data_IF_895491883472
#
_entry.id   IF_895491883472
#
_cell.length_a   1.000
_cell.length_b   1.000
_cell.length_c   1.000
_cell.angle_alpha   90.00
_cell.angle_beta   90.00
_cell.angle_gamma   90.00
#
_symmetry.space_group_name_H-M   'P 1'
#
loop_
_entity.id
_entity.type
_entity.pdbx_description
1 polymer ?
#
# COMPACT_ATOMS: atom_id res chain seq x y z
N UNK A 1 -43.49 -67.10 11.03
CA UNK A 1 -42.72 -66.34 11.95
C UNK A 1 -42.67 -65.01 10.72
N UNK A 2 -43.98 -64.21 10.95
CA UNK A 2 -44.11 -62.87 11.89
C UNK A 2 -43.08 -61.36 11.32
N UNK A 3 -43.61 -60.62 10.62
CA UNK A 3 -42.50 -59.34 10.31
C UNK A 3 -41.25 -59.08 9.03
N UNK A 4 -41.31 -58.20 8.93
CA UNK A 4 -42.41 -56.60 8.51
C UNK A 4 -43.01 -56.83 7.21
N UNK A 5 -43.51 -55.89 6.02
CA UNK A 5 -43.44 -54.13 6.38
C UNK A 5 -44.73 -54.09 5.43
N UNK A 6 -45.20 -52.57 5.30
CA UNK A 6 -46.01 -51.96 4.63
C UNK A 6 -45.07 -50.26 4.25
N UNK A 7 -46.03 -49.48 3.14
CA UNK A 7 -45.33 -48.34 3.14
C UNK A 7 -45.00 -48.08 1.67
N UNK A 8 -46.09 -48.23 0.72
CA UNK A 8 -46.53 -47.26 0.23
C UNK A 8 -46.15 -45.85 -0.21
N UNK A 9 -46.22 -45.72 -1.50
CA UNK A 9 -45.66 -44.18 -2.28
C UNK A 9 -46.41 -42.85 -1.09
N UNK A 10 -45.16 -42.02 -0.80
CA UNK A 10 -45.31 -40.99 -0.48
C UNK A 10 -44.64 -39.93 -1.70
N UNK A 11 -45.20 -39.68 -2.56
CA UNK A 11 -44.79 -38.21 -3.49
C UNK A 11 -44.52 -36.87 -2.71
N UNK A 12 -42.92 -36.89 -2.33
CA UNK A 12 -42.53 -35.24 -1.89
C UNK A 12 -41.70 -34.76 -2.66
N UNK A 13 -42.51 -33.49 -3.52
CA UNK A 13 -41.59 -32.86 -4.56
C UNK A 13 -41.11 -31.91 -3.09
N UNK A 14 -39.70 -32.52 -2.64
CA UNK A 14 -38.82 -31.40 -2.32
C UNK A 14 -38.35 -30.36 -3.37
N UNK A 15 -38.73 -28.98 -3.64
CA UNK A 15 -38.18 -28.52 -4.64
C UNK A 15 -37.14 -28.23 -3.85
N UNK A 16 -35.68 -28.55 -5.03
CA UNK A 16 -34.49 -27.83 -4.66
C UNK A 16 -34.70 -26.12 -4.84
N UNK A 17 -34.95 -25.44 -4.09
CA UNK A 17 -34.67 -23.99 -3.39
C UNK A 17 -32.83 -24.32 -3.42
N UNK A 18 -32.00 -24.75 -4.32
CA UNK A 18 -30.87 -24.08 -4.23
C UNK A 18 -30.75 -22.83 -4.28
N UNK A 19 -29.88 -22.33 -3.39
CA UNK A 19 -29.57 -20.58 -2.75
C UNK A 19 -29.20 -20.46 -3.92
N UNK A 20 -29.12 -19.44 -5.01
CA UNK A 20 -28.36 -18.86 -6.04
C UNK A 20 -27.39 -17.78 -5.22
N UNK A 21 -26.54 -18.41 -4.44
CA UNK A 21 -25.52 -17.58 -4.01
C UNK A 21 -25.06 -16.50 -5.32
N UNK A 22 -25.51 -15.41 -5.34
CA UNK A 22 -25.01 -14.35 -6.39
C UNK A 22 -23.64 -14.46 -6.21
N UNK A 23 -22.74 -14.75 -6.54
CA UNK A 23 -21.03 -14.29 -6.17
C UNK A 23 -21.30 -12.90 -7.03
N UNK A 24 -20.96 -12.46 -5.71
CA UNK A 24 -19.99 -11.07 -6.31
C UNK A 24 -19.23 -10.94 -7.01
N UNK A 25 -19.53 -10.55 -8.15
CA UNK A 25 -18.77 -9.93 -9.42
C UNK A 25 -17.59 -9.29 -8.78
N UNK A 26 -16.31 -9.81 -8.70
CA UNK A 26 -15.24 -9.77 -8.02
C UNK A 26 -15.03 -7.88 -9.35
N UNK A 27 -14.69 -7.05 -8.22
CA UNK A 27 -14.63 -6.03 -9.11
C UNK A 27 -13.04 -6.00 -9.81
N UNK A 28 -13.04 -5.66 -11.42
CA UNK A 28 -11.56 -5.60 -11.56
C UNK A 28 -10.33 -4.41 -10.72
N UNK A 29 -9.33 -5.04 -10.88
CA UNK A 29 -8.57 -4.56 -10.70
C UNK A 29 -7.62 -4.60 -12.04
N UNK A 30 -7.24 -3.11 -11.74
CA UNK A 30 -6.81 -3.22 -13.40
C UNK A 30 -5.29 -3.13 -13.63
N UNK A 31 -4.78 -3.63 -14.72
CA UNK A 31 -3.00 -3.64 -14.54
C UNK A 31 -2.33 -2.76 -14.01
N UNK A 32 -1.24 -2.20 -13.36
CA UNK A 32 -0.30 -1.65 -13.58
C UNK A 32 -0.23 -0.54 -14.29
N UNK A 33 -0.07 0.47 -14.60
CA UNK A 33 -0.12 1.71 -15.47
C UNK A 33 1.32 1.87 -15.65
N UNK A 34 1.67 1.86 -16.62
CA UNK A 34 2.87 1.45 -17.48
C UNK A 34 3.43 3.36 -17.50
N UNK A 35 4.13 3.71 -17.02
CA UNK A 35 4.90 4.88 -16.83
C UNK A 35 6.40 5.06 -17.46
N UNK A 36 6.57 6.13 -18.11
CA UNK A 36 8.03 6.26 -18.73
C UNK A 36 9.25 5.39 -17.50
N UNK A 37 10.30 5.25 -17.65
CA UNK A 37 11.49 4.34 -16.67
C UNK A 37 12.66 5.05 -17.38
N UNK A 38 12.65 6.30 -17.69
CA UNK A 38 14.06 7.09 -18.13
C UNK A 38 14.48 7.93 -17.05
N UNK A 39 14.19 8.33 -16.47
CA UNK A 39 14.16 8.70 -15.07
C UNK A 39 12.97 9.17 -14.36
N UNK A 40 13.51 9.57 -12.76
CA UNK A 40 12.43 10.01 -11.93
C UNK A 40 12.41 11.09 -11.79
N UNK A 41 11.24 11.54 -11.84
CA UNK A 41 10.48 13.23 -12.71
C UNK A 41 10.48 13.80 -11.04
N UNK A 42 10.82 15.37 -11.02
CA UNK A 42 11.09 16.02 -10.26
C UNK A 42 9.29 15.98 -9.67
N UNK A 43 8.60 16.05 -8.06
CA UNK A 43 7.58 15.96 -8.08
C UNK A 43 6.59 17.25 -8.17
N UNK A 44 5.52 17.95 -8.53
CA UNK A 44 4.83 19.04 -8.19
C UNK A 44 5.25 19.37 -6.69
N UNK A 45 4.64 20.72 -6.63
CA UNK A 45 5.44 21.33 -6.12
C UNK A 45 4.99 21.01 -4.36
N UNK A 46 3.48 20.77 -4.10
CA UNK A 46 2.53 20.35 -3.30
C UNK A 46 3.54 18.77 -3.06
N UNK A 47 3.59 17.99 -3.64
CA UNK A 47 4.39 16.90 -3.35
C UNK A 47 5.74 16.85 -2.72
N UNK A 48 6.27 18.23 -3.10
CA UNK A 48 7.66 18.35 -2.60
C UNK A 48 7.48 18.78 -1.57
N UNK A 49 6.28 19.42 -0.72
CA UNK A 49 5.75 20.09 0.43
C UNK A 49 5.62 18.77 1.29
N UNK A 50 4.85 17.45 0.73
CA UNK A 50 4.70 16.55 1.30
C UNK A 50 5.98 15.83 1.65
N UNK A 51 7.16 15.80 0.89
CA UNK A 51 8.28 15.44 1.06
C UNK A 51 9.25 15.77 2.32
N UNK A 52 8.82 17.00 2.09
CA UNK A 52 10.05 17.92 3.33
C UNK A 52 8.73 18.23 4.59
N UNK A 53 7.46 18.08 5.21
CA UNK A 53 6.84 17.56 5.84
C UNK A 53 7.45 16.12 6.84
N UNK A 54 7.27 14.92 5.53
CA UNK A 54 7.60 13.60 6.10
C UNK A 54 9.45 13.86 6.56
N UNK A 55 9.57 14.20 5.73
CA UNK A 55 11.55 14.44 6.31
C UNK A 55 11.48 15.32 7.64
N UNK A 56 11.06 16.46 7.69
CA UNK A 56 10.93 17.04 8.93
C UNK A 56 10.46 16.23 10.32
N UNK A 57 9.37 15.52 9.94
CA UNK A 57 8.95 14.57 10.99
C UNK A 57 9.86 13.07 11.45
N UNK A 58 10.39 12.41 10.49
CA UNK A 58 11.71 11.95 10.80
C UNK A 58 12.80 12.50 11.68
N UNK A 59 13.41 13.63 11.12
CA UNK A 59 14.52 14.68 11.51
C UNK A 59 14.14 14.45 13.30
N UNK A 60 13.06 15.68 13.29
CA UNK A 60 12.32 15.95 14.66
C UNK A 60 12.23 14.81 15.84
N UNK A 61 11.81 13.68 15.10
CA UNK A 61 11.63 12.55 15.84
C UNK A 61 12.71 11.72 16.34
N UNK A 62 13.81 12.02 15.63
CA UNK A 62 15.39 11.44 15.44
C UNK A 62 15.17 10.06 16.45
N UNK A 63 14.48 8.90 15.98
CA UNK A 63 14.22 7.86 16.03
C UNK A 63 13.53 6.92 17.61
N UNK A 64 12.51 8.31 17.95
CA UNK A 64 11.89 8.53 19.55
C UNK A 64 10.37 7.93 19.02
N UNK A 65 10.29 6.89 19.85
CA UNK A 65 8.91 6.20 20.06
C UNK A 65 7.81 6.77 20.04
N UNK A 66 6.30 6.53 19.71
CA UNK A 66 5.46 7.02 19.98
C UNK A 66 4.29 6.42 20.07
N UNK A 67 3.34 6.79 20.90
CA UNK A 67 2.60 5.70 21.37
C UNK A 67 0.69 5.44 20.02
N UNK A 68 0.66 4.22 20.19
CA UNK A 68 -0.49 4.02 19.32
C UNK A 68 -1.92 5.01 19.43
N UNK A 69 -1.93 6.10 19.77
CA UNK A 69 -3.08 7.20 19.90
C UNK A 69 -1.33 8.09 19.68
N UNK A 70 -1.72 8.84 18.75
CA UNK A 70 -0.73 10.02 18.32
C UNK A 70 -1.31 10.86 17.34
N UNK A 71 -0.40 11.99 16.83
CA UNK A 71 -1.31 12.72 15.84
C UNK A 71 -1.46 12.63 14.46
N UNK A 72 -0.80 11.41 14.09
CA UNK A 72 -1.09 10.49 12.85
C UNK A 72 -2.72 9.53 12.83
N UNK A 73 -2.95 9.22 13.92
CA UNK A 73 -4.55 8.35 14.87
C UNK A 73 -5.36 9.81 14.65
N UNK A 74 -5.07 10.71 15.58
CA UNK A 74 -5.72 11.37 15.75
C UNK A 74 -6.61 12.47 15.17
N UNK A 75 -6.32 12.30 13.59
CA UNK A 75 -7.44 13.22 12.58
C UNK A 75 -8.18 12.73 12.40
N UNK A 76 -8.42 11.02 12.81
CA UNK A 76 -9.66 10.16 12.37
C UNK A 76 -10.66 10.27 13.83
N UNK A 77 -10.14 10.98 14.56
CA UNK A 77 -10.94 11.13 15.96
C UNK A 77 -10.12 11.38 17.50
N UNK A 78 -10.09 12.50 18.59
CA UNK A 78 -9.58 11.91 19.11
C UNK A 78 -9.21 11.06 20.48
N UNK A 79 -8.48 10.70 20.59
CA UNK A 79 -7.92 9.55 21.75
C UNK A 79 -8.22 7.89 20.62
N UNK A 80 -8.43 8.38 19.75
CA UNK A 80 -8.71 6.71 18.25
C UNK A 80 -7.23 6.72 17.91
N UNK A 81 -6.54 5.16 18.35
CA UNK A 81 -5.65 4.54 17.79
C UNK A 81 -5.54 3.40 16.79
N UNK A 82 -4.42 3.07 16.15
CA UNK A 82 -4.59 2.32 14.98
C UNK A 82 -3.32 2.26 14.25
N UNK A 83 -2.74 1.01 13.54
CA UNK A 83 -1.63 1.15 13.03
C UNK A 83 -1.50 2.16 11.73
N UNK A 84 -0.56 2.98 12.11
CA UNK A 84 -0.39 4.47 11.97
C UNK A 84 0.44 4.58 10.33
N UNK A 85 0.65 3.70 9.61
CA UNK A 85 1.61 3.16 8.86
C UNK A 85 0.90 4.16 7.62
N UNK A 86 -0.09 3.96 6.99
CA UNK A 86 -1.25 4.86 6.03
C UNK A 86 -1.24 6.31 7.17
N UNK A 87 -1.84 5.92 8.03
CA UNK A 87 -2.05 7.15 8.92
C UNK A 87 -1.14 8.55 8.85
N UNK A 88 -0.27 7.71 8.94
CA UNK A 88 1.36 9.04 9.10
C UNK A 88 1.40 9.57 7.65
N UNK A 89 1.26 8.77 6.65
CA UNK A 89 1.16 9.51 5.36
C UNK A 89 -0.22 10.54 4.89
N UNK A 90 -1.23 9.67 4.98
CA UNK A 90 -2.15 10.66 5.26
C UNK A 90 -2.30 11.98 5.78
N UNK A 91 -1.88 11.86 7.04
CA UNK A 91 -1.34 12.71 8.24
C UNK A 91 -0.55 14.25 7.29
N UNK A 92 0.55 13.42 6.50
CA UNK A 92 1.81 14.21 5.80
C UNK A 92 1.09 15.19 5.37
N UNK A 93 -0.18 14.18 3.82
CA UNK A 93 -0.79 14.66 2.54
C UNK A 93 -1.86 16.05 3.21
N UNK A 94 -2.42 15.79 4.50
CA UNK A 94 -3.13 16.78 4.71
C UNK A 94 -2.08 17.79 5.58
N UNK A 95 -1.03 17.84 5.77
CA UNK A 95 -0.40 18.84 6.15
C UNK A 95 -0.27 20.17 4.71
N UNK A 96 0.34 19.50 3.49
CA UNK A 96 0.72 20.15 2.46
C UNK A 96 -0.71 20.27 1.27
N UNK A 97 -2.06 20.20 2.40
CA UNK A 97 -3.23 20.38 2.01
C UNK A 97 -3.65 20.07 0.65
N UNK A 98 -3.27 18.61 0.33
CA UNK A 98 -3.63 17.85 -0.62
C UNK A 98 -4.65 17.50 -1.14
N UNK A 99 -5.60 17.31 -2.20
CA UNK A 99 -7.06 17.30 -2.60
C UNK A 99 -7.01 15.73 -2.35
N UNK A 100 -7.91 15.75 -1.29
CA UNK A 100 -8.33 14.16 -0.88
C UNK A 100 -9.72 13.79 -0.36
N UNK A 101 -10.16 12.53 -0.99
CA UNK A 101 -11.44 11.72 -0.93
C UNK A 101 -11.47 10.28 0.29
N UNK A 102 -12.69 10.30 1.15
CA UNK A 102 -12.67 8.99 1.30
C UNK A 102 -13.08 7.48 0.79
N UNK A 103 -12.79 6.46 1.04
CA UNK A 103 -13.22 5.41 -0.65
C UNK A 103 -14.52 5.25 -0.79
N UNK A 104 -15.14 5.45 0.11
CA UNK A 104 -16.65 5.29 -0.32
C UNK A 104 -16.88 6.38 -1.28
N UNK A 105 -16.31 7.84 -1.47
CA UNK A 105 -16.72 8.72 -2.50
C UNK A 105 -16.01 8.35 -3.67
N UNK A 106 -14.88 7.92 -3.46
CA UNK A 106 -14.26 7.33 -4.95
C UNK A 106 -14.82 6.18 -5.40
N UNK A 107 -15.35 5.48 -4.68
CA UNK A 107 -16.29 4.14 -5.17
C UNK A 107 -17.64 4.80 -5.73
N UNK A 108 -17.92 5.62 -4.98
CA UNK A 108 -19.33 6.40 -6.01
C UNK A 108 -18.77 7.02 -7.37
N UNK A 109 -17.99 7.96 -7.01
CA UNK A 109 -17.64 8.46 -8.50
C UNK A 109 -16.82 7.38 -9.59
N UNK A 110 -16.71 6.30 -9.09
CA UNK A 110 -15.58 5.18 -10.16
C UNK A 110 -17.17 4.05 -10.79
N UNK A 111 -18.45 4.82 -9.93
CA UNK A 111 -19.20 3.59 -10.32
C UNK A 111 -20.39 4.80 -11.51
N UNK A 112 -20.17 5.84 -11.37
CA UNK A 112 -20.96 7.28 -12.00
C UNK A 112 -20.01 7.53 -13.43
N UNK A 113 -19.24 7.21 -13.32
CA UNK A 113 -18.25 7.73 -14.41
C UNK A 113 -18.50 6.61 -16.09
N UNK A 114 -18.18 6.79 -17.17
CA UNK A 114 -18.32 6.06 -18.50
C UNK A 114 -18.61 4.71 -18.47
N UNK A 115 -17.65 4.30 -18.02
CA UNK A 115 -16.96 2.99 -18.20
C UNK A 115 -17.56 2.48 -16.71
N UNK A 116 -18.00 3.32 -15.52
CA UNK A 116 -18.46 2.10 -14.41
C UNK A 116 -18.26 1.49 -13.08
N UNK A 117 -16.22 1.13 -13.70
CA UNK A 117 -15.44 0.53 -12.84
C UNK A 117 -14.55 1.92 -12.64
N UNK A 118 -14.24 2.66 -12.76
CA UNK A 118 -12.92 3.82 -12.76
C UNK A 118 -13.37 5.11 -13.06
N UNK A 119 -12.84 5.84 -12.27
CA UNK A 119 -12.98 7.26 -11.87
C UNK A 119 -11.47 7.92 -12.63
N UNK A 120 -11.67 8.86 -13.42
CA UNK A 120 -10.51 9.80 -13.82
C UNK A 120 -10.19 10.68 -13.11
N UNK A 121 -8.91 10.76 -12.47
CA UNK A 121 -8.72 12.24 -11.67
C UNK A 121 -7.44 12.83 -12.25
N UNK A 122 -7.57 13.98 -12.39
CA UNK A 122 -6.68 14.91 -12.45
C UNK A 122 -5.74 15.60 -11.30
N UNK A 123 -4.17 15.99 -11.46
CA UNK A 123 -3.55 16.92 -10.73
C UNK A 123 -2.83 15.93 -9.24
N UNK A 124 -2.85 16.57 -8.34
CA UNK A 124 -2.27 15.62 -6.94
C UNK A 124 -3.63 15.17 -6.06
N UNK A 125 -3.42 13.88 -5.49
CA UNK A 125 -4.50 13.20 -5.36
C UNK A 125 -4.31 12.52 -4.14
N UNK A 126 -5.12 12.26 -3.34
CA UNK A 126 -4.82 11.33 -2.01
C UNK A 126 -6.02 10.68 -1.49
N UNK A 127 -5.99 9.25 -1.19
CA UNK A 127 -7.69 8.88 -0.75
C UNK A 127 -6.93 8.69 0.73
N UNK A 128 -8.03 9.46 0.99
CA UNK A 128 -8.02 9.74 3.07
C UNK A 128 -8.17 8.63 3.58
N UNK A 129 -7.37 7.63 3.73
CA UNK A 129 -7.97 6.55 4.44
C UNK A 129 -6.23 5.62 4.92
N UNK A 130 -6.16 5.38 6.48
CA UNK A 130 -5.00 4.88 7.02
C UNK A 130 -4.72 3.59 6.88
N UNK A 131 -6.00 2.65 6.54
CA UNK A 131 -5.92 1.11 5.95
C UNK A 131 -5.03 0.88 4.54
N UNK A 132 -3.91 0.62 4.68
CA UNK A 132 -2.93 0.10 3.34
C UNK A 132 -3.95 -0.74 2.68
N UNK A 133 -4.87 -1.52 2.50
CA UNK A 133 -5.93 -2.13 1.46
C UNK A 133 -6.72 -0.97 1.00
N UNK A 134 -7.22 -0.34 1.87
CA UNK A 134 -8.15 0.90 1.42
C UNK A 134 -7.45 1.82 0.42
N UNK A 135 -6.23 2.13 0.70
CA UNK A 135 -5.35 3.09 -0.07
C UNK A 135 -5.33 2.79 -1.27
N UNK A 136 -4.66 1.12 -1.43
CA UNK A 136 -4.79 0.51 -2.68
C UNK A 136 -5.83 0.36 -3.17
N UNK A 137 -6.96 0.07 -2.96
CA UNK A 137 -8.09 0.58 -3.07
C UNK A 137 -8.43 1.25 -3.96
N UNK A 138 -8.24 2.25 -3.50
CA UNK A 138 -8.70 3.99 -3.73
C UNK A 138 -8.00 4.07 -5.00
N UNK A 139 -6.85 3.91 -4.97
CA UNK A 139 -5.98 4.60 -6.19
C UNK A 139 -5.98 3.71 -7.15
N UNK A 140 -6.39 1.86 -7.16
CA UNK A 140 -6.63 0.87 -8.10
C UNK A 140 -8.14 2.14 -8.75
N UNK A 141 -8.92 1.86 -8.29
CA UNK A 141 -10.05 2.68 -8.77
C UNK A 141 -10.25 4.08 -9.52
N UNK A 142 -8.88 5.07 -8.74
CA UNK A 142 -8.56 6.32 -9.61
C UNK A 142 -7.20 5.64 -10.97
N UNK A 143 -7.59 4.31 -11.15
CA UNK A 143 -6.49 3.63 -12.47
C UNK A 143 -5.13 4.46 -12.21
N UNK A 144 -4.55 4.81 -10.71
CA UNK A 144 -2.85 5.65 -10.73
C UNK A 144 -2.20 4.47 -9.42
N UNK A 145 -1.57 3.45 -10.21
CA UNK A 145 -1.01 2.12 -9.36
C UNK A 145 -0.39 1.75 -10.51
N UNK A 146 0.84 1.95 -10.03
CA UNK A 146 2.62 1.25 -10.87
C UNK A 146 3.56 0.40 -10.18
N UNK A 147 4.55 0.21 -11.82
CA UNK A 147 5.76 -0.68 -10.89
C UNK A 147 6.95 0.36 -10.85
N UNK A 148 6.90 1.34 -11.28
CA UNK A 148 8.17 2.32 -11.68
C UNK A 148 8.02 3.08 -10.00
N UNK A 149 9.03 3.04 -9.33
CA UNK A 149 8.78 4.14 -8.64
C UNK A 149 9.25 5.86 -8.42
N UNK A 150 9.00 6.56 -7.73
CA UNK A 150 8.89 8.24 -8.15
C UNK A 150 8.97 8.51 -7.24
N UNK A 151 9.27 9.59 -6.71
CA UNK A 151 9.71 10.77 -5.46
C UNK A 151 7.94 11.03 -5.23
N UNK A 152 7.44 10.89 -4.22
CA UNK A 152 6.83 11.16 -3.71
C UNK A 152 5.26 9.70 -4.31
N UNK A 153 5.98 8.90 -4.64
CA UNK A 153 4.43 7.64 -4.51
C UNK A 153 4.34 7.01 -2.86
N UNK A 154 3.33 6.36 -2.94
CA UNK A 154 3.30 5.74 -1.92
C UNK A 154 3.77 3.86 -1.89
N UNK A 155 4.78 3.43 -1.69
CA UNK A 155 5.28 1.75 -1.92
C UNK A 155 4.57 1.37 -1.07
N UNK A 156 3.74 0.13 -1.59
CA UNK A 156 2.77 -0.70 -0.78
C UNK A 156 3.30 -2.07 -0.85
N UNK A 157 3.37 -2.36 0.50
CA UNK A 157 4.42 -3.47 1.08
C UNK A 157 3.54 -5.00 0.85
N UNK A 158 3.68 -6.18 0.76
CA UNK A 158 3.44 -7.18 0.21
C UNK A 158 4.36 -8.02 1.44
N UNK A 159 3.81 -9.19 1.51
CA UNK A 159 4.25 -10.35 2.22
C UNK A 159 3.83 -11.92 1.88
N UNK A 160 4.58 -13.05 1.82
CA UNK A 160 3.88 -14.00 1.70
C UNK A 160 2.30 -14.52 1.72
N UNK A 161 1.44 -13.95 2.59
CA UNK A 161 0.26 -14.12 3.39
C UNK A 161 -0.64 -12.53 3.30
N UNK A 162 -0.14 -12.15 3.02
CA UNK A 162 -1.09 -10.77 3.21
C UNK A 162 -0.26 -9.50 1.86
N UNK A 163 -0.80 -8.36 0.88
CA UNK A 163 0.10 -7.79 0.23
C UNK A 163 -0.28 -6.70 0.46
N UNK A 164 -0.91 -6.43 1.52
CA UNK A 164 -1.23 -5.04 2.05
C UNK A 164 -0.68 -4.99 3.47
N UNK A 165 0.79 -5.65 4.06
CA UNK A 165 1.13 -5.10 5.61
C UNK A 165 1.47 -3.73 5.88
N UNK A 166 1.88 -2.94 5.03
CA UNK A 166 2.07 -1.81 5.11
C UNK A 166 2.51 -0.73 4.22
N UNK A 167 2.70 0.57 4.34
CA UNK A 167 3.14 1.29 3.29
C UNK A 167 3.82 2.37 3.84
N UNK A 168 4.78 3.25 2.44
CA UNK A 168 5.56 3.81 2.97
C UNK A 168 5.51 5.02 1.31
N UNK A 169 6.13 6.35 2.21
CA UNK A 169 6.24 7.73 1.14
C UNK A 169 7.36 7.13 0.38
N UNK A 170 7.74 7.20 -0.77
CA UNK A 170 9.18 7.22 -1.26
C UNK A 170 9.78 8.73 -1.39
N UNK A 171 10.58 8.65 -0.50
CA UNK A 171 10.98 10.39 -0.49
C UNK A 171 12.27 10.46 -1.85
N UNK A 172 12.89 9.67 -1.80
CA UNK A 172 14.17 9.44 -3.11
C UNK A 172 13.75 8.21 -3.92
N UNK A 173 14.36 8.31 -4.92
CA UNK A 173 14.74 7.31 -6.43
C UNK A 173 15.85 7.40 -6.89
N UNK A 174 16.75 6.21 -7.05
CA UNK A 174 18.12 6.82 -7.95
C UNK A 174 17.72 5.57 -8.70
N UNK A 175 17.80 5.60 -9.92
CA UNK A 175 17.84 4.49 -11.29
C UNK A 175 19.43 3.86 -10.83
N UNK A 176 19.11 2.60 -11.21
CA UNK A 176 20.85 1.56 -11.55
C UNK A 176 20.99 0.91 -12.68
N UNK A 177 19.74 1.50 -13.63
CA UNK A 177 19.55 1.02 -14.75
C UNK A 177 18.80 -0.76 -14.95
N UNK A 178 18.48 -1.35 -16.21
CA UNK A 178 17.43 -2.26 -16.09
C UNK A 178 16.68 -2.67 -15.43
N UNK A 179 15.68 -1.65 -14.95
CA UNK A 179 14.25 -1.88 -14.04
C UNK A 179 14.96 -1.85 -12.53
N UNK A 180 16.17 -1.72 -12.28
CA UNK A 180 16.44 -1.45 -10.45
C UNK A 180 16.55 -0.07 -10.05
N UNK A 181 16.13 0.28 -8.97
CA UNK A 181 16.56 1.88 -8.33
C UNK A 181 16.91 1.34 -6.84
N UNK A 182 17.53 2.50 -6.20
CA UNK A 182 17.49 2.43 -5.10
C UNK A 182 16.19 3.67 -4.67
N UNK A 183 15.87 3.42 -3.75
CA UNK A 183 14.52 3.89 -3.27
C UNK A 183 14.99 3.83 -1.51
N UNK A 184 14.34 5.00 -1.51
CA UNK A 184 14.70 6.09 0.39
C UNK A 184 13.27 5.81 0.45
N UNK A 185 12.65 5.49 1.33
CA UNK A 185 11.28 5.57 2.17
C UNK A 185 11.48 6.19 3.17
N UNK A 186 9.79 6.95 3.78
CA UNK A 186 10.09 7.29 5.20
C UNK A 186 8.77 6.57 5.16
N UNK A 187 9.04 5.77 6.59
CA UNK A 187 7.60 5.28 6.95
C UNK A 187 7.14 5.26 8.30
N UNK A 188 6.40 5.50 8.62
CA UNK A 188 5.12 5.73 10.28
C UNK A 188 5.00 3.80 10.83
N UNK A 189 5.10 4.28 11.84
CA UNK A 189 4.78 2.93 12.79
C UNK A 189 5.87 1.82 12.43
N UNK A 190 7.10 1.71 12.31
CA UNK A 190 8.15 0.97 11.98
C UNK A 190 8.45 0.53 13.57
N UNK A 191 8.64 -0.33 14.09
CA UNK A 191 9.01 -0.63 15.47
C UNK A 191 8.31 0.87 16.47
N UNK A 192 6.88 1.42 16.28
CA UNK A 192 6.39 2.27 16.93
C UNK A 192 6.91 3.63 16.43
N UNK A 193 8.44 3.50 15.11
CA UNK A 193 8.84 5.05 15.26
C UNK A 193 8.10 5.40 13.67
N UNK A 194 8.46 6.48 13.42
CA UNK A 194 8.90 7.14 12.34
C UNK A 194 10.31 6.75 11.70
N UNK A 195 10.16 5.93 10.39
CA UNK A 195 12.25 5.57 10.04
C UNK A 195 12.17 5.84 8.63
N UNK A 196 13.36 5.66 8.27
CA UNK A 196 14.15 5.91 6.68
C UNK A 196 14.11 4.45 6.94
N UNK A 197 14.26 4.35 5.56
CA UNK A 197 14.87 2.69 5.06
C UNK A 197 15.46 3.10 3.11
N UNK A 198 16.25 2.68 3.05
CA UNK A 198 17.07 2.56 1.54
C UNK A 198 17.35 0.95 1.48
N UNK A 199 16.64 0.48 0.23
CA UNK A 199 16.77 -0.67 -0.44
C UNK A 199 16.75 -0.45 -2.07
N UNK A 200 17.82 -1.31 -2.23
CA UNK A 200 17.98 -1.71 -3.41
C UNK A 200 16.18 -2.48 -4.69
N UNK A 201 15.72 -1.73 -5.06
CA UNK A 201 14.62 -2.61 -5.86
C UNK A 201 14.59 -2.69 -6.89
N UNK A 202 14.19 -4.37 -7.47
CA UNK A 202 14.12 -4.94 -8.69
C UNK A 202 12.71 -5.17 -9.07
N UNK A 203 12.44 -4.40 -9.89
CA UNK A 203 11.18 -4.20 -10.44
C UNK A 203 10.51 -5.80 -11.64
N UNK A 204 12.11 -6.71 -12.35
CA UNK A 204 11.89 -7.65 -12.60
C UNK A 204 11.66 -8.83 -11.82
N UNK A 205 11.93 -8.92 -10.47
CA UNK A 205 12.34 -9.93 -10.03
C UNK A 205 11.01 -10.18 -9.97
N UNK A 206 10.66 -12.05 -9.69
CA UNK A 206 9.50 -12.67 -9.44
C UNK A 206 9.60 -12.97 -7.91
N UNK A 207 8.30 -12.48 -7.27
CA UNK A 207 7.83 -12.52 -5.97
C UNK A 207 7.36 -13.64 -5.75
N UNK A 208 7.52 -15.00 -5.81
CA UNK A 208 6.80 -16.25 -5.30
C UNK A 208 6.50 -16.57 -4.00
N UNK A 209 4.98 -15.88 -3.63
CA UNK A 209 3.79 -15.41 -2.43
C UNK A 209 4.22 -16.53 -1.92
N UNK A 210 4.59 -18.25 -1.94
CA UNK A 210 4.28 -19.67 -1.00
C UNK A 210 5.52 -19.47 -0.50
N UNK A 211 6.47 -18.70 -0.98
CA UNK A 211 7.76 -19.25 -0.49
C UNK A 211 8.37 -17.56 0.85
N UNK A 212 8.75 -17.81 2.19
CA UNK A 212 8.89 -16.54 3.45
C UNK A 212 9.79 -15.53 2.73
N UNK A 213 10.93 -16.04 1.90
CA UNK A 213 12.09 -15.80 1.87
C UNK A 213 12.01 -14.73 0.32
N UNK A 214 10.77 -14.83 -0.47
CA UNK A 214 10.73 -14.00 -1.98
C UNK A 214 10.53 -13.14 -1.92
N UNK A 215 11.42 -12.21 -2.18
CA UNK A 215 11.27 -10.36 -2.25
C UNK A 215 12.08 -10.27 -3.62
N UNK A 216 11.74 -8.66 -3.52
CA UNK A 216 12.58 -7.73 -5.29
C UNK A 216 12.98 -6.55 -4.46
N UNK A 217 13.88 -7.06 -3.22
CA UNK A 217 14.53 -6.26 -2.68
C UNK A 217 15.80 -7.10 -1.98
N UNK A 218 16.57 -6.24 -2.01
CA UNK A 218 18.15 -6.07 -1.21
C UNK A 218 18.72 -4.86 -0.85
N UNK A 219 19.48 -5.31 0.05
CA UNK A 219 20.02 -4.46 0.98
C UNK A 219 21.56 -3.71 0.12
N UNK A 220 21.34 -2.34 0.27
CA UNK A 220 22.57 -1.11 -0.63
C UNK A 220 23.64 -2.06 -0.22
N UNK A 221 24.47 -2.01 -1.07
CA UNK A 221 26.27 -2.30 -0.45
C UNK A 221 26.52 -1.33 0.36
N UNK A 222 27.74 -1.85 0.78
CA UNK A 222 28.05 -1.17 2.12
C UNK A 222 29.03 -0.10 2.09
N UNK A 223 29.72 -0.44 0.97
CA UNK A 223 30.51 0.78 0.39
C UNK A 223 29.86 2.25 -0.44
N UNK A 224 28.15 1.76 -0.87
CA UNK A 224 27.27 2.65 -1.51
C UNK A 224 26.22 3.62 -0.11
N UNK A 225 26.68 3.25 0.80
CA UNK A 225 25.96 3.72 2.10
C UNK A 225 26.21 5.14 2.30
N UNK A 226 25.27 6.37 2.07
CA UNK A 226 25.60 7.97 2.22
C UNK A 226 25.54 8.11 3.68
N UNK A 227 24.13 7.60 4.15
CA UNK A 227 23.77 7.72 5.66
C UNK A 227 24.06 6.66 6.25
N UNK A 228 24.53 6.92 7.65
CA UNK A 228 25.01 6.24 8.77
C UNK A 228 23.77 5.13 8.87
N UNK A 229 23.93 4.08 9.60
CA UNK A 229 22.84 3.33 9.75
C UNK A 229 22.31 3.38 11.40
N UNK A 230 21.28 3.76 12.24
CA UNK A 230 20.54 4.22 13.04
C UNK A 230 19.26 3.45 13.35
N UNK A 231 18.96 3.79 14.72
CA UNK A 231 17.25 3.47 15.29
C UNK A 231 16.14 4.07 14.46
N UNK A 232 16.84 5.23 13.45
CA UNK A 232 15.97 5.66 12.40
C UNK A 232 16.47 5.88 11.28
N UNK A 233 17.19 4.84 10.47
CA UNK A 233 17.47 4.55 9.46
C UNK A 233 18.23 3.24 9.54
N UNK A 234 17.80 2.41 8.50
CA UNK A 234 17.85 0.96 8.23
C UNK A 234 18.38 0.54 6.55
N UNK A 235 18.60 -0.15 6.49
CA UNK A 235 19.37 -0.73 5.14
C UNK A 235 19.07 -2.23 4.90
N UNK A 236 18.04 -3.20 5.56
CA UNK A 236 18.27 -3.97 6.36
C UNK A 236 16.23 -4.64 5.91
N UNK A 237 16.79 -6.15 4.57
CA UNK A 237 15.41 -5.98 3.83
C UNK A 237 14.44 -6.88 4.94
N UNK A 238 12.75 -5.84 5.30
CA UNK A 238 12.01 -5.63 6.38
C UNK A 238 11.92 -7.07 6.20
N UNK A 239 11.92 -7.32 7.96
CA UNK A 239 11.21 -9.19 7.66
C UNK A 239 10.06 -9.25 8.76
N UNK A 240 9.14 -9.24 9.37
CA UNK A 240 8.05 -9.62 10.07
C UNK A 240 7.51 -10.86 10.32
N UNK A 241 6.89 -11.32 11.46
CA UNK A 241 6.14 -12.31 12.23
C UNK A 241 4.54 -12.22 11.74
N UNK A 242 3.74 -12.38 11.27
CA UNK A 242 2.22 -12.04 11.76
C UNK A 242 1.78 -12.77 12.76
N UNK A 243 1.11 -11.86 13.83
CA UNK A 243 0.87 -12.47 15.02
C UNK A 243 0.01 -13.88 15.57
N UNK A 244 -0.79 -14.38 13.94
CA UNK A 244 -1.41 -15.83 13.96
C UNK A 244 -0.43 -16.91 13.61
N UNK A 245 0.51 -16.73 13.03
CA UNK A 245 1.66 -17.77 12.84
C UNK A 245 2.56 -18.12 13.87
N UNK A 246 2.44 -19.41 13.92
CA UNK A 246 3.58 -20.07 14.67
C UNK A 246 5.13 -20.23 14.33
N UNK A 247 5.37 -19.78 12.59
CA UNK A 247 6.00 -20.28 12.33
C UNK A 247 6.90 -18.64 12.11
N UNK A 248 8.48 -18.91 11.37
CA UNK A 248 9.46 -17.72 11.25
C UNK A 248 8.91 -16.52 10.59
N UNK A 249 9.96 -15.37 10.76
CA UNK A 249 9.71 -14.06 9.80
C UNK A 249 9.41 -14.38 8.19
N UNK A 250 8.73 -13.44 7.91
CA UNK A 250 8.54 -13.57 6.27
C UNK A 250 9.16 -11.52 5.56
N UNK A 251 9.84 -12.17 5.09
CA UNK A 251 10.33 -11.07 4.15
C UNK A 251 9.04 -10.08 3.36
N UNK A 252 9.62 -8.82 3.42
CA UNK A 252 8.68 -8.12 2.47
C UNK A 252 8.98 -7.57 1.39
N UNK A 253 7.59 -7.41 0.60
CA UNK A 253 8.62 -7.06 -0.87
C UNK A 253 7.49 -5.84 -1.55
N UNK A 254 8.21 -5.39 -2.59
CA UNK A 254 7.18 -3.89 -3.10
C UNK A 254 6.21 -4.61 -3.95
N UNK A 255 4.87 -4.07 -3.45
CA UNK A 255 3.80 -4.83 -4.22
C UNK A 255 3.14 -4.10 -5.41
N UNK A 256 3.01 -3.10 -5.09
CA UNK A 256 3.15 -1.43 -5.98
C UNK A 256 3.58 -0.63 -5.27
N UNK A 257 3.60 0.35 -6.34
CA UNK A 257 3.27 2.09 -5.85
C UNK A 257 1.86 2.63 -6.37
N UNK A 258 1.43 3.50 -5.58
CA UNK A 258 0.27 4.41 -5.62
C UNK A 258 0.71 5.26 -6.19
N UNK A 259 0.47 6.16 -6.86
CA UNK A 259 0.69 7.52 -7.33
C UNK A 259 -0.14 8.83 -7.20
N UNK A 260 0.10 9.38 -6.17
CA UNK A 260 -0.45 10.83 -5.55
C UNK A 260 -0.82 11.41 -7.01
N UNK A 261 0.40 11.86 -7.81
CA UNK A 261 0.19 13.09 -9.03
C UNK A 261 1.14 11.75 -10.31
N UNK A 262 0.45 12.12 -11.80
CA UNK A 262 1.10 11.00 -12.36
C UNK A 262 2.15 12.18 -13.50
N UNK A 263 3.38 11.47 -13.26
CA UNK A 263 4.42 12.10 -13.88
C UNK A 263 4.18 12.58 -15.50
N UNK A 264 4.62 13.58 -15.61
CA UNK A 264 4.26 14.69 -17.33
C UNK A 264 2.71 14.85 -17.43
N UNK A 265 2.51 14.82 -16.19
CA UNK A 265 0.68 15.95 -15.91
C UNK A 265 1.04 17.29 -15.51
N UNK A 266 0.82 18.16 -16.60
CA UNK A 266 1.22 19.35 -16.06
C UNK A 266 0.31 19.69 -14.49
N UNK A 267 0.75 19.95 -13.51
CA UNK A 267 0.29 20.36 -12.42
C UNK A 267 -0.14 22.11 -12.38
N UNK A 268 -1.64 21.97 -12.91
CA UNK A 268 -2.14 23.67 -12.66
C UNK A 268 -2.61 23.97 -11.69
#
# INVERSE_FOLDING_TARGET
>A
MKRLLRGLCALLLMTLLLPTALAAKATPTPPPVAISTEAPVQPPEQIQQVLDIAYNEWAELDGKTLKNVNKYTEWRGKGIGFGWCGGYITWCMMQANVEMEELEAVKKAAKESEDGVFVQVEGVRHVKEASVGKLLRGYQLMNRTTNVPQPGFLLVYGCSFNKTIHVALVYDVKDLGDGKYRITTLEGNMASRVKMYIHDYDMNAEVNTNKKTSTNLSEVPEDEREIPASDCVDYTVVTAKPSSSTSGKYAYYVNCFLMPYVPGEDAE
#
